data_IF_820670423949
#
_entry.id   IF_820670423949
#
_cell.length_a   1.000
_cell.length_b   1.000
_cell.length_c   1.000
_cell.angle_alpha   90.00
_cell.angle_beta   90.00
_cell.angle_gamma   90.00
#
_symmetry.space_group_name_H-M   'P 1'
#
loop_
_entity.id
_entity.type
_entity.pdbx_description
1 polymer ?
#
# COMPACT_ATOMS: atom_id res chain seq x y z
N UNK A 1 13.72 3.95 -0.77
CA UNK A 1 12.83 4.75 0.88
C UNK A 1 13.17 5.72 1.71
N UNK A 2 14.75 6.23 1.82
CA UNK A 2 15.55 7.43 2.53
C UNK A 2 14.37 8.43 2.10
N UNK A 3 15.09 8.78 0.31
CA UNK A 3 13.57 9.57 0.34
C UNK A 3 12.33 10.17 0.43
N UNK A 4 11.89 8.90 0.72
CA UNK A 4 10.29 8.61 1.32
C UNK A 4 9.86 8.90 2.73
N UNK A 5 10.90 8.43 3.67
CA UNK A 5 10.87 8.81 4.74
C UNK A 5 11.09 10.37 5.21
N UNK A 6 11.96 11.24 4.28
CA UNK A 6 12.85 12.53 4.42
C UNK A 6 11.66 13.32 3.78
N UNK A 7 10.83 13.53 2.36
CA UNK A 7 10.07 14.08 2.18
C UNK A 7 9.29 15.17 2.79
N UNK A 8 7.86 14.32 4.14
CA UNK A 8 7.34 15.24 4.71
C UNK A 8 8.40 16.78 5.20
N UNK A 9 9.09 16.38 6.12
CA UNK A 9 10.31 16.90 6.57
C UNK A 9 10.72 17.64 6.04
N UNK A 10 11.15 17.44 4.76
CA UNK A 10 12.07 18.47 3.55
C UNK A 10 10.86 18.84 3.11
N UNK A 11 9.73 18.99 2.63
CA UNK A 11 8.31 19.62 2.26
C UNK A 11 7.88 21.19 3.60
N UNK A 12 7.61 20.58 4.44
CA UNK A 12 6.92 21.45 5.36
C UNK A 12 7.86 22.10 6.09
N UNK A 13 7.51 23.57 6.32
CA UNK A 13 8.47 24.78 6.48
C UNK A 13 9.01 24.83 8.08
N UNK A 14 7.93 24.64 9.31
CA UNK A 14 8.29 24.46 10.66
C UNK A 14 8.76 23.18 11.23
N UNK A 15 9.38 22.35 10.71
CA UNK A 15 9.75 20.86 11.39
C UNK A 15 10.85 21.22 12.17
N UNK A 16 10.80 21.39 13.56
CA UNK A 16 11.78 20.99 14.92
C UNK A 16 12.72 20.39 14.64
N UNK A 17 13.95 20.98 15.26
CA UNK A 17 15.47 20.18 14.99
C UNK A 17 15.24 18.47 15.53
N UNK A 18 14.83 18.53 16.62
CA UNK A 18 14.51 16.89 17.17
C UNK A 18 13.32 15.82 16.34
N UNK A 19 12.95 16.24 15.67
CA UNK A 19 11.79 15.91 14.29
C UNK A 19 12.50 15.82 13.30
N UNK A 20 13.90 16.39 13.01
CA UNK A 20 14.71 16.92 11.66
C UNK A 20 15.90 15.51 11.99
N UNK A 21 16.13 15.23 13.25
CA UNK A 21 17.23 14.02 13.86
C UNK A 21 16.44 12.81 13.67
N UNK A 22 15.25 12.82 14.49
CA UNK A 22 14.51 11.60 14.12
C UNK A 22 14.08 11.21 13.21
N UNK A 23 13.75 12.04 11.94
CA UNK A 23 13.29 11.60 10.28
C UNK A 23 14.82 11.49 9.71
N UNK A 24 16.31 11.71 10.21
CA UNK A 24 16.68 11.17 9.17
C UNK A 24 18.02 9.94 10.29
N UNK A 25 17.78 10.07 11.02
CA UNK A 25 17.66 8.23 11.82
C UNK A 25 17.09 7.91 11.04
N UNK A 26 15.66 7.78 11.09
CA UNK A 26 14.78 6.28 10.07
C UNK A 26 15.00 6.49 9.08
N UNK A 27 15.13 7.52 7.84
CA UNK A 27 15.72 7.77 6.52
C UNK A 27 16.77 6.50 6.54
N UNK A 28 18.17 6.85 7.13
CA UNK A 28 19.05 5.82 7.53
C UNK A 28 18.53 4.35 7.25
N UNK A 29 18.08 4.16 8.87
CA UNK A 29 17.23 2.47 8.76
C UNK A 29 16.74 2.43 7.81
N UNK A 30 15.82 2.97 7.25
CA UNK A 30 15.12 2.52 5.86
C UNK A 30 15.71 2.45 4.60
N UNK A 31 17.18 3.28 4.82
CA UNK A 31 17.96 3.07 3.76
C UNK A 31 19.19 1.42 3.71
N UNK A 32 19.49 1.62 4.87
CA UNK A 32 20.38 0.55 5.05
C UNK A 32 18.82 -1.03 5.06
N UNK A 33 18.26 -1.10 5.59
CA UNK A 33 17.03 -2.37 5.56
C UNK A 33 16.91 -2.57 3.93
N UNK A 34 16.63 -1.16 3.04
CA UNK A 34 16.42 -1.53 1.44
C UNK A 34 17.78 -1.85 1.03
N UNK A 35 18.89 -1.64 1.40
CA UNK A 35 20.30 -2.01 0.85
C UNK A 35 20.55 -3.59 1.36
N UNK A 36 20.17 -3.67 2.28
CA UNK A 36 20.30 -5.54 2.73
C UNK A 36 19.44 -6.37 2.10
N UNK A 37 17.63 -5.78 1.57
CA UNK A 37 17.36 -6.78 1.41
C UNK A 37 17.71 -6.88 0.05
N UNK A 38 18.14 -5.78 -0.86
CA UNK A 38 17.92 -5.83 -2.30
C UNK A 38 19.54 -6.64 -2.27
N UNK A 39 21.00 -6.76 -1.51
CA UNK A 39 21.78 -7.14 -1.70
C UNK A 39 21.95 -8.93 -1.44
N UNK A 40 21.02 -9.49 -0.93
CA UNK A 40 20.95 -10.66 0.08
C UNK A 40 20.56 -10.99 -1.61
N UNK A 41 21.25 -12.47 -1.58
CA UNK A 41 20.23 -13.52 -2.84
C UNK A 41 19.08 -14.25 -2.24
N UNK A 42 19.23 -14.66 -0.99
CA UNK A 42 18.52 -14.97 -0.17
C UNK A 42 16.18 -14.32 0.28
N UNK A 43 15.82 -15.43 0.47
CA UNK A 43 14.63 -14.64 0.89
C UNK A 43 14.48 -13.47 2.00
N UNK A 44 14.38 -12.34 1.96
CA UNK A 44 13.98 -11.52 3.07
C UNK A 44 13.11 -11.03 3.19
N UNK A 45 12.21 -10.27 3.78
CA UNK A 45 11.23 -9.32 4.52
C UNK A 45 10.43 -8.93 3.48
N UNK A 46 10.43 -8.39 2.19
CA UNK A 46 10.04 -8.41 1.03
C UNK A 46 9.84 -9.26 0.28
N UNK A 47 7.89 -9.08 0.54
CA UNK A 47 7.54 -9.64 -0.65
C UNK A 47 7.56 -9.87 -2.15
N UNK A 48 7.58 -10.69 -2.87
CA UNK A 48 7.72 -10.34 -4.47
C UNK A 48 8.84 -9.18 -5.31
N UNK A 49 9.88 -9.43 -4.52
CA UNK A 49 11.13 -8.49 -4.02
C UNK A 49 11.22 -8.90 -5.73
N UNK A 50 11.43 -9.57 -6.93
CA UNK A 50 11.77 -10.40 -8.06
C UNK A 50 10.98 -10.13 -8.84
N UNK A 51 9.45 -9.90 -8.33
CA UNK A 51 8.10 -9.49 -9.64
C UNK A 51 8.10 -7.85 -9.90
N UNK A 52 9.02 -7.34 -10.77
CA UNK A 52 8.75 -6.20 -11.41
C UNK A 52 7.50 -5.15 -10.82
N UNK A 53 6.41 -5.46 -11.35
CA UNK A 53 5.55 -4.47 -11.05
C UNK A 53 4.77 -4.53 -9.94
N UNK A 54 5.21 -5.62 -9.21
CA UNK A 54 4.59 -5.04 -7.67
C UNK A 54 5.41 -4.43 -7.14
N UNK A 55 6.48 -4.39 -6.72
CA UNK A 55 6.98 -3.82 -5.75
C UNK A 55 7.41 -2.08 -6.09
N UNK A 56 7.94 -2.20 -7.40
CA UNK A 56 7.24 -0.85 -8.20
C UNK A 56 6.48 0.31 -8.06
N UNK A 57 4.96 -0.57 -8.19
CA UNK A 57 4.01 0.57 -8.11
C UNK A 57 3.51 0.96 -6.52
N UNK A 58 3.40 -0.10 -5.77
CA UNK A 58 3.41 -0.47 -4.17
C UNK A 58 4.47 1.13 -3.84
N UNK A 59 5.90 0.75 -3.89
CA UNK A 59 6.40 2.33 -3.80
C UNK A 59 6.49 3.58 -4.22
N UNK A 60 6.05 3.51 -6.07
CA UNK A 60 5.37 4.45 -6.84
C UNK A 60 4.08 5.39 -6.13
N UNK A 61 3.40 4.39 -5.45
CA UNK A 61 1.90 5.05 -5.13
C UNK A 61 2.29 5.60 -3.50
N UNK A 62 2.83 4.63 -2.99
CA UNK A 62 3.47 5.27 -1.77
C UNK A 62 3.95 6.73 -1.44
N UNK A 63 4.77 6.89 -2.08
CA UNK A 63 6.00 8.03 -2.30
C UNK A 63 4.96 9.23 -2.81
N UNK A 64 4.16 8.94 -3.71
CA UNK A 64 3.78 9.84 -4.39
C UNK A 64 2.02 10.31 -3.34
N UNK A 65 1.60 9.18 -2.65
CA UNK A 65 0.91 9.51 -0.88
C UNK A 65 1.34 10.55 -0.52
N UNK A 66 2.76 10.21 -0.04
CA UNK A 66 3.49 11.10 1.72
C UNK A 66 3.77 12.38 0.64
N UNK A 67 4.01 12.33 -0.56
CA UNK A 67 4.38 13.87 -1.40
C UNK A 67 3.13 14.62 -1.35
N UNK A 68 2.16 14.25 -2.43
CA UNK A 68 0.59 15.06 -2.19
C UNK A 68 0.44 15.21 -1.16
N UNK A 69 0.30 14.33 -0.14
CA UNK A 69 -0.64 14.49 1.59
C UNK A 69 0.51 15.93 1.71
N UNK A 70 1.94 15.52 1.85
CA UNK A 70 2.67 17.25 2.55
C UNK A 70 2.44 18.47 1.69
N UNK A 71 1.83 18.27 0.26
CA UNK A 71 1.82 19.46 -0.41
C UNK A 71 0.23 20.09 0.04
N UNK A 72 -0.43 19.24 0.51
CA UNK A 72 -2.10 19.60 0.92
C UNK A 72 -1.78 19.98 2.41
N UNK A 73 -1.01 19.41 3.79
CA UNK A 73 -0.63 19.61 4.47
C UNK A 73 0.10 21.02 4.21
N UNK A 74 0.86 21.09 3.81
CA UNK A 74 1.56 22.43 3.62
C UNK A 74 1.20 24.04 2.82
N UNK A 75 -0.08 23.58 2.76
CA UNK A 75 -0.78 24.27 1.61
C UNK A 75 -1.92 25.49 2.48
N UNK A 76 -1.69 24.94 4.16
CA UNK A 76 -1.90 25.37 5.08
C UNK A 76 -1.42 27.00 5.95
N UNK A 77 -0.05 26.75 5.66
CA UNK A 77 0.73 27.55 5.83
C UNK A 77 1.72 28.03 4.47
N UNK A 78 1.61 28.00 3.72
CA UNK A 78 2.41 28.36 2.55
C UNK A 78 1.59 28.12 1.09
N UNK A 79 0.92 29.01 1.08
CA UNK A 79 0.26 29.29 -0.65
C UNK A 79 0.91 29.35 -1.93
N UNK A 80 0.68 28.32 -2.54
CA UNK A 80 1.21 28.36 -3.77
C UNK A 80 0.04 27.61 -5.06
N UNK A 81 0.85 28.19 -6.26
CA UNK A 81 -0.03 27.52 -7.27
C UNK A 81 -0.37 26.08 -7.04
N UNK A 82 0.86 25.40 -6.70
CA UNK A 82 0.93 23.60 -6.52
C UNK A 82 0.21 23.47 -5.41
N UNK A 83 -0.06 23.99 -4.11
CA UNK A 83 -0.67 23.31 -2.98
C UNK A 83 -2.09 23.77 -3.12
N UNK A 84 -2.34 24.42 -3.82
CA UNK A 84 -3.77 25.10 -4.14
C UNK A 84 -4.78 24.00 -5.13
N UNK A 85 -3.76 23.77 -6.22
CA UNK A 85 -3.72 22.73 -6.95
C UNK A 85 -3.85 21.37 -6.23
N UNK A 86 -3.77 20.64 -5.69
CA UNK A 86 -3.04 19.79 -4.84
C UNK A 86 -4.66 19.25 -3.99
N UNK A 87 -5.07 20.41 -3.35
CA UNK A 87 -5.96 20.60 -2.16
C UNK A 87 -7.53 20.65 -2.88
N UNK A 88 -7.60 21.94 -4.34
CA UNK A 88 -8.68 22.09 -5.01
C UNK A 88 -8.90 19.91 -5.89
N UNK A 89 -7.92 19.39 -6.09
CA UNK A 89 -7.97 17.87 -6.47
C UNK A 89 -8.69 17.31 -5.10
N UNK A 90 -7.90 17.43 -3.83
CA UNK A 90 -8.67 16.25 -2.71
C UNK A 90 -10.10 16.65 -2.34
N UNK A 91 -10.10 17.93 -2.28
CA UNK A 91 -11.34 18.37 -1.69
C UNK A 91 -12.31 18.17 -2.30
N UNK A 92 -12.35 17.85 -4.08
CA UNK A 92 -13.39 17.83 -4.70
C UNK A 92 -13.55 16.09 -4.68
N UNK A 93 -12.29 15.50 -4.90
CA UNK A 93 -12.53 13.69 -4.21
C UNK A 93 -13.07 13.57 -3.03
N UNK A 94 -12.52 14.55 -1.76
CA UNK A 94 -13.33 14.10 -1.02
C UNK A 94 -14.37 14.24 -1.31
N UNK A 95 -15.07 15.27 -1.05
CA UNK A 95 -16.34 16.07 -0.91
C UNK A 95 -17.30 14.92 -2.30
N UNK A 96 -16.95 14.15 -3.11
CA UNK A 96 -17.43 13.35 -4.10
C UNK A 96 -17.25 11.79 -3.31
N UNK A 97 -16.55 11.70 -2.66
CA UNK A 97 -16.78 10.20 -1.89
C UNK A 97 -17.21 10.78 -0.43
N UNK A 98 -17.51 11.40 0.33
CA UNK A 98 -18.23 11.85 1.15
C UNK A 98 -19.69 11.60 1.46
N UNK A 99 -20.11 10.85 1.59
CA UNK A 99 -21.32 9.55 1.61
C UNK A 99 -21.39 9.06 2.85
N UNK A 100 -23.12 8.79 3.47
CA UNK A 100 -23.22 7.63 4.63
C UNK A 100 -22.26 6.91 4.71
N UNK A 101 -21.34 6.51 5.43
CA UNK A 101 -20.65 5.16 5.80
C UNK A 101 -19.48 5.31 4.95
N UNK A 102 -19.04 6.11 4.01
CA UNK A 102 -17.89 5.64 2.96
C UNK A 102 -16.64 6.05 3.88
N UNK A 103 -15.41 5.27 3.38
CA UNK A 103 -13.88 5.21 4.25
C UNK A 103 -13.91 6.74 4.34
N UNK A 104 -13.98 7.36 3.04
CA UNK A 104 -13.44 9.14 3.78
C UNK A 104 -14.38 9.79 4.61
N UNK A 105 -16.08 9.39 5.25
CA UNK A 105 -16.45 9.59 5.95
C UNK A 105 -16.08 9.67 7.29
N UNK A 106 -15.81 8.33 7.42
CA UNK A 106 -14.64 7.48 8.53
C UNK A 106 -14.01 7.95 9.35
N UNK A 107 -13.64 8.68 8.50
CA UNK A 107 -11.59 9.01 8.90
C UNK A 107 -11.68 9.85 9.32
N UNK A 108 -12.75 10.83 10.13
CA UNK A 108 -12.60 12.08 10.81
C UNK A 108 -13.29 11.71 11.99
N UNK A 109 -13.33 10.00 12.25
CA UNK A 109 -13.42 9.45 13.48
C UNK A 109 -12.16 9.44 14.07
N UNK A 110 -11.35 9.79 13.03
CA UNK A 110 -9.89 9.83 14.34
C UNK A 110 -9.15 11.01 15.14
N UNK A 111 -10.57 12.00 14.84
CA UNK A 111 -10.09 13.28 14.80
C UNK A 111 -10.66 13.28 16.99
N UNK A 112 -10.11 13.99 17.45
CA UNK A 112 -10.84 14.65 18.92
C UNK A 112 -12.43 15.15 18.63
N UNK A 113 -13.09 15.28 19.72
CA UNK A 113 -14.49 15.97 19.58
C UNK A 113 -14.09 17.45 19.44
N UNK A 114 -13.34 18.22 20.08
CA UNK A 114 -12.69 19.71 19.47
C UNK A 114 -12.16 19.76 18.57
N UNK A 115 -11.99 19.06 17.93
CA UNK A 115 -11.49 19.55 15.96
C UNK A 115 -11.80 20.61 16.05
N UNK A 116 -11.42 21.54 14.92
CA UNK A 116 -12.04 22.36 14.55
C UNK A 116 -12.55 22.32 12.96
N UNK A 117 -13.03 23.42 12.32
CA UNK A 117 -13.70 22.99 10.97
C UNK A 117 -12.21 22.92 10.66
N UNK A 118 -10.85 23.57 10.05
CA UNK A 118 -10.40 23.48 9.43
C UNK A 118 -9.78 22.16 9.51
N UNK A 119 -9.05 21.62 10.92
CA UNK A 119 -8.82 20.04 10.95
C UNK A 119 -9.73 18.75 10.06
N UNK A 120 -11.26 19.04 9.99
CA UNK A 120 -12.05 18.19 9.39
C UNK A 120 -11.81 18.61 7.93
N UNK A 121 -11.69 19.21 7.33
CA UNK A 121 -11.59 19.60 6.34
C UNK A 121 -10.32 19.43 5.46
N UNK A 122 -8.96 19.66 5.73
CA UNK A 122 -7.56 19.45 6.34
C UNK A 122 -7.39 17.85 5.62
N UNK A 123 -8.37 17.21 6.66
CA UNK A 123 -8.11 15.66 7.23
C UNK A 123 -8.88 14.71 5.97
N UNK A 124 -9.79 15.26 5.40
CA UNK A 124 -11.06 14.87 4.38
C UNK A 124 -10.39 15.31 3.02
N UNK A 125 -9.80 16.63 2.83
CA UNK A 125 -8.80 16.62 1.33
C UNK A 125 -7.72 15.95 1.52
N UNK A 126 -7.25 15.30 2.43
CA UNK A 126 -5.96 14.42 2.95
C UNK A 126 -6.50 13.09 2.49
N UNK A 127 -7.45 12.67 2.49
CA UNK A 127 -8.20 11.68 2.74
C UNK A 127 -8.93 11.38 1.25
N UNK A 128 -9.36 12.18 0.69
CA UNK A 128 -9.54 12.22 -0.60
C UNK A 128 -8.55 12.14 -1.68
N UNK A 129 -7.81 12.65 -1.42
CA UNK A 129 -6.10 12.52 -2.60
C UNK A 129 -5.51 11.34 -2.31
N UNK A 130 -5.21 10.65 -0.76
CA UNK A 130 -4.49 9.52 -0.43
C UNK A 130 -5.86 8.25 -0.96
N UNK A 131 -7.04 8.17 -0.96
CA UNK A 131 -7.65 7.66 -1.33
C UNK A 131 -7.57 7.47 -3.10
N UNK A 132 -7.84 8.41 -3.87
CA UNK A 132 -7.19 9.05 -5.27
C UNK A 132 -6.26 7.93 -5.45
N UNK A 133 -5.50 8.15 -4.95
CA UNK A 133 -3.94 7.28 -5.01
C UNK A 133 -4.20 6.16 -5.20
N UNK A 134 -4.65 5.73 -4.18
CA UNK A 134 -4.55 4.21 -3.77
C UNK A 134 -5.60 3.50 -5.23
N UNK A 135 -6.65 3.99 -5.10
CA UNK A 135 -7.52 3.45 -6.68
C UNK A 135 -6.79 3.72 -7.95
N UNK A 136 -6.43 4.58 -8.26
CA UNK A 136 -5.14 4.89 -9.48
C UNK A 136 -4.35 3.90 -9.17
N UNK A 137 -3.27 3.50 -8.49
CA UNK A 137 -2.50 2.67 -8.29
C UNK A 137 -2.99 1.52 -8.25
N UNK A 138 -3.96 0.55 -7.58
CA UNK A 138 -4.89 -0.50 -7.96
C UNK A 138 -5.21 -0.53 -9.78
N UNK A 139 -5.38 0.41 -10.08
CA UNK A 139 -5.79 0.31 -11.39
C UNK A 139 -5.06 0.12 -12.43
N UNK A 140 -3.89 0.93 -12.29
CA UNK A 140 -2.48 0.83 -13.04
C UNK A 140 -2.11 -0.85 -12.70
N UNK A 141 -1.80 -1.15 -11.27
CA UNK A 141 -1.61 -2.35 -11.42
C UNK A 141 -1.84 -3.67 -12.38
N UNK A 142 -3.67 -3.34 -12.07
CA UNK A 142 -4.40 -4.66 -12.73
C UNK A 142 -3.93 -4.37 -14.24
N UNK A 143 -4.26 -2.98 -15.08
CA UNK A 143 -3.79 -2.76 -16.24
C UNK A 143 -2.21 -3.50 -16.71
N UNK A 144 -1.25 -2.81 -15.88
CA UNK A 144 0.10 -3.37 -15.91
C UNK A 144 0.33 -4.95 -15.93
N UNK A 145 -0.46 -5.64 -14.79
CA UNK A 145 -0.16 -6.85 -15.00
C UNK A 145 -1.06 -8.09 -16.25
N UNK A 146 -2.21 -6.84 -17.11
CA UNK A 146 -2.46 -7.42 -17.92
C UNK A 146 -2.22 -7.09 -19.32
N UNK A 147 -1.34 -6.04 -19.37
CA UNK A 147 -0.46 -5.69 -20.69
C UNK A 147 0.66 -6.84 -20.79
N UNK A 148 1.60 -6.97 -19.41
CA UNK A 148 2.38 -7.46 -19.52
C UNK A 148 2.69 -9.48 -19.36
N UNK A 149 1.03 -9.73 -19.55
CA UNK A 149 1.11 -11.33 -19.30
C UNK A 149 1.58 -11.43 -17.75
N UNK A 150 1.55 -10.49 -16.59
CA UNK A 150 2.34 -11.17 -15.80
C UNK A 150 1.64 -12.27 -15.18
N UNK A 151 2.20 -13.15 -14.17
CA UNK A 151 3.55 -13.56 -14.00
C UNK A 151 3.93 -14.24 -14.86
N UNK A 152 3.71 -14.84 -16.13
CA UNK A 152 4.14 -15.54 -17.12
C UNK A 152 4.99 -15.07 -18.03
N UNK A 153 5.95 -14.25 -17.72
CA UNK A 153 7.02 -13.46 -18.78
C UNK A 153 8.03 -14.52 -18.71
N UNK A 154 9.22 -14.41 -19.70
CA UNK A 154 10.43 -15.29 -20.35
C UNK A 154 11.32 -15.86 -19.17
N UNK A 155 10.71 -15.40 -17.75
CA UNK A 155 12.01 -15.79 -16.55
C UNK A 155 11.07 -16.50 -15.70
N UNK A 156 11.44 -17.97 -15.02
CA UNK A 156 10.62 -18.50 -13.91
C UNK A 156 10.17 -18.02 -12.59
N UNK A 157 9.17 -17.99 -12.72
CA UNK A 157 8.66 -16.74 -11.12
C UNK A 157 9.00 -17.61 -9.96
N UNK A 158 9.74 -17.60 -9.15
CA UNK A 158 10.54 -18.52 -8.07
C UNK A 158 9.38 -18.17 -6.83
N UNK A 159 8.76 -19.17 -6.45
CA UNK A 159 7.76 -18.51 -5.68
C UNK A 159 8.60 -18.51 -4.14
N UNK A 160 9.49 -19.28 -4.35
CA UNK A 160 9.95 -19.19 -2.37
C UNK A 160 10.89 -17.85 -2.06
N UNK A 161 11.14 -17.57 -3.21
CA UNK A 161 12.02 -16.37 -3.41
C UNK A 161 10.72 -15.16 -2.70
N UNK A 162 9.85 -15.14 -3.95
CA UNK A 162 9.24 -14.17 -4.20
C UNK A 162 7.97 -13.89 -3.08
N UNK A 163 7.91 -15.34 -2.29
CA UNK A 163 6.66 -15.70 -1.41
C UNK A 163 7.72 -15.79 0.41
N UNK A 164 8.37 -15.66 0.83
CA UNK A 164 9.31 -15.97 1.37
C UNK A 164 8.27 -16.63 2.82
N UNK A 165 7.23 -15.91 2.84
CA UNK A 165 6.29 -16.39 4.07
C UNK A 165 5.47 -17.42 3.88
N UNK A 166 5.64 -18.13 2.57
CA UNK A 166 4.74 -19.11 2.39
C UNK A 166 5.82 -20.47 2.40
N UNK A 167 5.23 -21.25 2.96
CA UNK A 167 5.83 -22.52 3.19
C UNK A 167 5.40 -23.39 1.75
N UNK A 168 6.15 -23.99 0.80
CA UNK A 168 5.11 -25.00 0.05
C UNK A 168 5.26 -26.16 0.43
N UNK A 169 5.94 -26.64 1.82
CA UNK A 169 6.34 -27.81 1.80
C UNK A 169 5.24 -28.46 2.68
N UNK A 170 4.54 -27.72 3.85
CA UNK A 170 4.00 -27.59 4.51
C UNK A 170 2.54 -28.97 4.42
N UNK A 171 2.60 -29.93 3.41
CA UNK A 171 1.50 -30.90 2.80
C UNK A 171 -0.09 -30.02 2.57
N UNK A 172 -0.40 -30.50 1.89
CA UNK A 172 -1.66 -29.94 1.00
C UNK A 172 -1.77 -29.27 0.07
N UNK A 173 -2.50 -29.07 -1.37
CA UNK A 173 -2.35 -28.37 -2.37
C UNK A 173 -2.30 -27.31 -2.30
N UNK A 174 -0.97 -26.60 -2.81
CA UNK A 174 -0.30 -25.12 -2.60
C UNK A 174 -1.23 -24.11 -3.81
N UNK A 175 -2.15 -24.54 -4.64
CA UNK A 175 -2.72 -23.62 -5.73
C UNK A 175 -4.04 -23.32 -4.31
N UNK A 176 -4.55 -23.98 -3.39
CA UNK A 176 -5.65 -24.02 -2.82
C UNK A 176 -5.68 -22.89 -1.86
N UNK A 177 -4.39 -23.02 -0.94
CA UNK A 177 -4.02 -22.23 -0.32
C UNK A 177 -3.76 -20.77 -0.31
N UNK A 178 -2.89 -20.90 -1.92
CA UNK A 178 -2.66 -19.48 -2.62
C UNK A 178 -3.80 -19.03 -2.42
N UNK A 179 -4.88 -19.44 -3.13
CA UNK A 179 -6.35 -19.37 -3.30
C UNK A 179 -6.92 -17.96 -2.40
N UNK A 180 -6.58 -18.84 -1.38
CA UNK A 180 -7.74 -19.29 0.00
C UNK A 180 -6.72 -17.79 0.62
N UNK A 181 -5.67 -17.54 0.42
CA UNK A 181 -4.67 -16.56 1.18
C UNK A 181 -5.15 -15.17 0.58
N UNK A 182 -5.15 -15.42 -1.01
CA UNK A 182 -5.59 -14.41 -1.75
C UNK A 182 -6.91 -13.87 -1.41
N UNK A 183 -7.34 -14.26 -1.08
CA UNK A 183 -9.26 -14.13 -0.72
C UNK A 183 -8.87 -13.54 0.59
N UNK A 184 -8.42 -14.26 1.18
CA UNK A 184 -8.30 -13.11 2.64
C UNK A 184 -7.50 -11.89 2.69
N UNK A 185 -6.57 -11.99 1.59
CA UNK A 185 -5.93 -10.40 1.31
C UNK A 185 -7.08 -9.47 0.72
N UNK A 186 -7.63 -9.71 -0.17
CA UNK A 186 -8.77 -9.18 -0.87
C UNK A 186 -9.44 -8.59 0.03
N UNK A 187 -10.14 -9.73 1.15
CA UNK A 187 -10.93 -9.12 2.19
C UNK A 187 -10.65 -8.33 3.21
N UNK A 188 -9.35 -8.20 3.36
CA UNK A 188 -8.67 -7.48 4.60
C UNK A 188 -8.81 -5.69 4.22
N UNK A 189 -8.10 -5.90 2.44
CA UNK A 189 -7.89 -4.62 1.85
C UNK A 189 -9.28 -3.76 2.05
N UNK A 190 -10.52 -4.84 1.66
CA UNK A 190 -11.20 -3.87 1.75
C UNK A 190 -11.69 -3.43 3.33
N UNK A 191 -11.78 -4.27 4.22
CA UNK A 191 -12.15 -4.19 5.12
C UNK A 191 -11.49 -3.24 5.98
N UNK A 192 -9.84 -3.20 6.03
CA UNK A 192 -9.41 -2.20 6.54
C UNK A 192 -9.41 -0.69 6.58
N UNK A 193 -9.50 -0.01 5.34
CA UNK A 193 -10.46 1.48 5.49
C UNK A 193 -11.45 1.91 6.33
N UNK A 194 -12.67 0.54 6.80
CA UNK A 194 -13.70 1.06 7.39
C UNK A 194 -13.52 0.69 8.99
N UNK A 195 -12.19 -0.30 9.34
CA UNK A 195 -12.31 -0.74 10.66
C UNK A 195 -11.02 0.31 11.23
N UNK A 196 -10.33 0.60 10.70
CA UNK A 196 -9.07 1.44 10.93
C UNK A 196 -9.70 2.81 11.44
N UNK A 197 -10.40 3.85 11.32
CA UNK A 197 -11.10 4.55 11.98
C UNK A 197 -11.70 4.54 13.38
N UNK A 198 -12.59 3.30 13.38
CA UNK A 198 -13.42 3.17 14.25
C UNK A 198 -12.39 2.67 15.57
N UNK A 199 -11.19 1.98 15.45
CA UNK A 199 -10.65 1.35 16.33
C UNK A 199 -9.46 2.28 16.66
N UNK A 200 -8.87 3.52 15.73
CA UNK A 200 -8.48 4.57 16.54
C UNK A 200 -9.81 5.41 17.56
N UNK A 201 -10.95 5.62 16.70
CA UNK A 201 -11.26 6.22 17.70
C UNK A 201 -11.92 5.68 19.17
N UNK A 202 -11.87 4.01 19.46
CA UNK A 202 -11.90 3.30 20.26
C UNK A 202 -10.36 3.20 21.39
N UNK A 203 -9.70 2.90 20.54
CA UNK A 203 -8.09 3.47 21.42
C UNK A 203 -7.74 4.72 21.94
N UNK A 204 -8.55 5.56 21.12
CA UNK A 204 -8.66 7.16 21.78
C UNK A 204 -8.98 7.40 23.33
N UNK A 205 -10.13 6.80 23.31
CA UNK A 205 -11.19 6.70 24.80
C UNK A 205 -10.37 6.23 25.82
N UNK A 206 -9.47 5.30 25.34
CA UNK A 206 -8.46 4.33 25.94
C UNK A 206 -7.47 4.59 26.72
N UNK A 207 -6.67 5.40 25.83
CA UNK A 207 -5.19 5.84 25.84
C UNK A 207 -5.24 6.96 25.62
N UNK A 208 -6.11 7.89 25.87
CA UNK A 208 -6.05 9.39 25.19
C UNK A 208 -5.91 9.45 23.70
N UNK A 209 -6.45 10.91 22.95
CA UNK A 209 -6.16 10.78 21.79
C UNK A 209 -5.18 11.31 21.60
N UNK A 210 -4.56 10.19 20.49
CA UNK A 210 -3.44 11.04 19.56
C UNK A 210 -3.52 11.95 19.08
N UNK A 211 -2.92 13.08 19.30
CA UNK A 211 -2.87 14.55 18.78
C UNK A 211 -2.30 14.53 17.20
N UNK A 212 -3.66 14.04 16.22
CA UNK A 212 -3.43 14.76 14.50
C UNK A 212 -3.41 15.97 14.48
N UNK A 213 -3.45 17.06 15.50
CA UNK A 213 -3.05 17.63 14.90
C UNK A 213 -1.07 18.45 14.30
N UNK A 214 -0.59 17.09 14.89
CA UNK A 214 0.46 17.02 14.35
C UNK A 214 1.13 17.25 12.25
N UNK A 215 1.33 17.78 12.05
CA UNK A 215 1.37 17.48 10.73
C UNK A 215 1.77 16.17 9.94
N UNK A 216 3.07 16.00 10.13
CA UNK A 216 3.94 14.71 10.13
C UNK A 216 2.61 13.16 10.26
N UNK A 217 2.12 13.55 11.51
CA UNK A 217 1.48 12.18 11.90
C UNK A 217 0.20 12.20 11.42
N UNK A 218 -0.61 13.33 10.47
CA UNK A 218 -1.31 13.28 9.49
C UNK A 218 -0.91 12.62 8.30
N UNK A 219 0.08 13.45 7.62
CA UNK A 219 0.60 12.55 6.91
C UNK A 219 1.04 11.10 6.54
N UNK A 220 1.72 10.25 7.96
CA UNK A 220 1.95 9.19 8.11
C UNK A 220 0.66 8.23 8.15
N UNK A 221 -0.31 8.94 9.05
CA UNK A 221 -1.46 8.38 9.33
C UNK A 221 -2.26 8.06 8.11
N UNK A 222 -2.48 9.20 7.16
CA UNK A 222 -3.24 9.15 6.43
C UNK A 222 -2.73 8.08 5.17
N UNK A 223 -1.53 8.43 4.97
CA UNK A 223 -0.86 7.46 3.83
C UNK A 223 -1.00 6.34 4.18
N UNK A 224 -0.68 5.46 5.44
CA UNK A 224 -0.91 4.06 5.96
C UNK A 224 -2.44 3.93 5.53
N UNK A 225 -3.57 4.31 5.95
CA UNK A 225 -4.65 4.15 6.15
C UNK A 225 -4.93 3.63 4.73
N UNK A 226 -4.61 4.74 3.36
CA UNK A 226 -4.99 4.42 1.87
C UNK A 226 -4.25 3.43 1.81
N UNK A 227 -2.76 3.16 1.86
CA UNK A 227 -1.83 2.51 1.20
C UNK A 227 -1.70 0.63 1.76
N UNK A 228 -2.07 0.57 3.05
CA UNK A 228 -1.86 -0.67 3.44
C UNK A 228 -3.03 -1.34 3.26
N UNK A 229 -4.58 -0.83 2.95
CA UNK A 229 -5.38 -1.33 2.04
C UNK A 229 -4.88 -2.03 0.51
N UNK A 230 -5.03 -0.81 0.12
CA UNK A 230 -3.92 -1.08 -1.72
C UNK A 230 -3.22 -2.12 -1.31
N UNK A 231 -2.13 -2.06 -0.83
CA UNK A 231 -0.91 -3.29 -0.64
C UNK A 231 -1.89 -4.81 -0.29
N UNK A 232 -2.40 -4.77 0.73
CA UNK A 232 -3.49 -6.06 0.92
C UNK A 232 -3.92 -6.30 -0.58
N UNK A 233 -4.71 -5.30 -1.22
CA UNK A 233 -5.71 -5.80 -2.48
C UNK A 233 -4.55 -6.52 -3.47
N UNK A 234 -3.51 -5.50 -3.89
CA UNK A 234 -2.35 -5.83 -4.93
C UNK A 234 -1.45 -7.81 -4.34
N UNK A 235 -1.71 -7.71 -2.97
CA UNK A 235 -0.73 -8.89 -2.90
C UNK A 235 -1.88 -9.85 -2.74
N UNK A 236 -3.29 -9.94 -2.87
CA UNK A 236 -4.28 -10.86 -3.10
C UNK A 236 -4.54 -11.21 -4.48
N UNK A 237 -4.73 -10.31 -5.48
CA UNK A 237 -4.54 -10.08 -7.16
C UNK A 237 -3.20 -10.91 -7.24
N UNK A 238 -1.93 -10.67 -6.61
CA UNK A 238 -1.03 -11.44 -7.40
C UNK A 238 -0.86 -12.54 -7.17
N UNK A 239 -1.38 -12.74 -5.60
CA UNK A 239 -1.50 -14.95 -5.03
C UNK A 239 -2.01 -15.57 -6.04
N UNK A 240 -3.51 -14.95 -6.02
CA UNK A 240 -4.05 -15.78 -7.07
C UNK A 240 -4.06 -15.67 -8.67
N UNK A 241 -3.23 -14.89 -9.38
CA UNK A 241 -2.39 -15.20 -10.49
C UNK A 241 -1.40 -16.19 -10.45
N UNK A 242 -0.69 -15.98 -9.36
CA UNK A 242 0.48 -17.50 -8.87
C UNK A 242 -0.08 -18.23 -9.00
N UNK A 243 -1.45 -18.78 -8.47
CA UNK A 243 -2.13 -19.68 -8.00
C UNK A 243 -2.64 -20.28 -9.62
N UNK A 244 -3.09 -19.48 -10.35
CA UNK A 244 -3.77 -19.56 -11.84
C UNK A 244 -2.02 -20.37 -12.45
N UNK A 245 -1.27 -19.82 -12.29
CA UNK A 245 -0.12 -20.04 -13.22
C UNK A 245 0.05 -21.62 -13.01
N UNK A 246 0.35 -21.49 -11.65
CA UNK A 246 0.58 -23.09 -10.81
C UNK A 246 -0.11 -24.17 -11.49
N UNK A 247 -1.73 -23.94 -11.40
CA UNK A 247 -2.38 -24.61 -11.52
C UNK A 247 -2.30 -25.38 -13.26
N UNK A 248 -2.28 -24.50 -14.38
CA UNK A 248 -1.95 -24.17 -15.91
C UNK A 248 -0.83 -24.96 -16.13
N UNK A 249 0.55 -24.58 -14.95
CA UNK A 249 1.67 -25.45 -15.15
C UNK A 249 1.80 -26.99 -14.78
N UNK A 250 0.83 -27.47 -14.42
CA UNK A 250 0.09 -28.53 -13.89
C UNK A 250 -0.07 -29.22 -14.70
N UNK A 251 -1.78 -28.73 -15.33
CA UNK A 251 -2.22 -29.34 -16.24
C UNK A 251 -1.51 -29.59 -17.42
N UNK A 252 -0.49 -28.65 -18.24
CA UNK A 252 0.49 -28.65 -18.98
C UNK A 252 1.11 -29.99 -19.04
N UNK A 253 2.16 -30.35 -17.53
CA UNK A 253 2.76 -31.26 -17.45
C UNK A 253 2.46 -32.52 -17.30
N UNK A 254 1.04 -32.74 -16.61
CA UNK A 254 0.42 -33.92 -16.71
C UNK A 254 -0.02 -34.31 -18.30
N UNK A 255 -0.83 -33.29 -19.13
CA UNK A 255 -0.85 -33.49 -20.55
C UNK A 255 0.53 -34.22 -21.49
N UNK A 256 1.64 -33.61 -21.21
CA UNK A 256 2.72 -33.93 -21.80
C UNK A 256 2.75 -35.52 -21.06
N UNK A 257 2.80 -35.91 -19.85
CA UNK A 257 3.25 -37.18 -19.69
C UNK A 257 2.33 -38.21 -19.86
N UNK A 258 1.15 -38.15 -19.94
CA UNK A 258 -0.34 -39.04 -20.99
C UNK A 258 0.15 -39.29 -22.53
N UNK A 259 1.13 -37.86 -23.26
CA UNK A 259 1.25 -37.76 -24.22
C UNK A 259 2.49 -39.06 -24.46
N UNK A 260 3.16 -38.62 -23.53
CA UNK A 260 4.44 -39.72 -23.70
C UNK A 260 4.58 -41.27 -23.44
N UNK A 261 3.28 -41.44 -22.70
CA UNK A 261 2.73 -42.39 -22.78
C UNK A 261 1.98 -43.37 -23.51
N UNK A 262 1.70 -42.45 -24.38
CA UNK A 262 1.00 -43.06 -26.08
C UNK A 262 1.85 -42.97 -27.18
N UNK A 263 3.60 -42.73 -27.00
CA UNK A 263 4.42 -43.42 -27.94
C UNK A 263 4.66 -44.53 -28.21
N UNK A 264 4.35 -45.12 -29.55
CA UNK A 264 4.90 -46.78 -29.06
C UNK A 264 6.50 -46.37 -29.22
N UNK A 265 7.29 -47.67 -28.81
CA UNK A 265 8.40 -47.91 -28.57
C UNK A 265 9.30 -48.83 -29.73
#
# INVERSE_FOLDING_TARGET
MAMLVATPALMLPDVGSDAIQVVVLVAIFAAALTLFEYASSYPGLVEFRDAPPFNRIRFASLFATVFLISLVVRGSTDHSTATHFVEAIGTLIGKSIDFPYSPVRLIVLMLPENATAHDIITLRTAAGMAYLISLLSLAVFLIVLRAFNWPNSHDKFNVWINLPTFDPTTGGDVVARLERDARFNVALGFLLPFITPVLVKAAAGALGSVSLANEQTIIWTISAWAFLPASLFMRGIAMQRVAGMIADQRQRQGAGEAEQALQPV
#
